data_IF_271930381267
#
_entry.id   IF_271930381267
#
_cell.length_a   1.000
_cell.length_b   1.000
_cell.length_c   1.000
_cell.angle_alpha   90.00
_cell.angle_beta   90.00
_cell.angle_gamma   90.00
#
_symmetry.space_group_name_H-M   'P 1'
#
loop_
_entity.id
_entity.type
_entity.pdbx_description
1 polymer ?
#
# COMPACT_ATOMS: atom_id res chain seq x y z
N UNK A 1 -65.06 11.26 -49.65
CA UNK A 1 -64.41 12.31 -49.01
C UNK A 1 -64.72 12.37 -47.50
N UNK A 2 -64.16 12.06 -46.54
CA UNK A 2 -64.16 12.34 -44.85
C UNK A 2 -62.53 12.82 -44.65
N UNK A 3 -62.26 13.89 -43.98
CA UNK A 3 -60.94 14.19 -43.49
C UNK A 3 -60.77 14.12 -42.17
N UNK A 4 -59.76 13.26 -41.59
CA UNK A 4 -59.28 13.08 -40.75
C UNK A 4 -57.97 13.20 -40.34
N UNK A 5 -57.95 14.32 -38.94
CA UNK A 5 -57.26 15.32 -38.72
C UNK A 5 -55.92 14.49 -38.49
N UNK A 6 -54.34 14.68 -38.35
CA UNK A 6 -53.24 14.64 -37.69
C UNK A 6 -53.36 15.60 -36.30
N UNK A 7 -53.40 15.22 -35.37
CA UNK A 7 -52.63 15.47 -34.26
C UNK A 7 -50.89 15.20 -33.78
N UNK A 8 -50.43 16.15 -34.24
CA UNK A 8 -48.86 15.94 -33.55
C UNK A 8 -48.84 15.27 -32.05
N UNK A 9 -48.17 14.26 -32.27
CA UNK A 9 -47.36 13.87 -30.72
C UNK A 9 -46.05 13.83 -31.08
N UNK A 10 -45.78 15.13 -30.10
CA UNK A 10 -44.27 15.15 -30.05
C UNK A 10 -43.67 14.37 -28.58
N UNK A 11 -42.93 13.39 -28.75
CA UNK A 11 -42.07 12.67 -27.66
C UNK A 11 -41.06 12.04 -28.58
N UNK A 12 -40.23 12.53 -28.52
CA UNK A 12 -38.83 12.00 -28.84
C UNK A 12 -38.28 11.31 -27.03
N UNK A 13 -37.65 10.29 -27.13
CA UNK A 13 -37.02 9.32 -25.80
C UNK A 13 -36.08 10.65 -25.36
N UNK A 14 -36.43 10.98 -24.12
CA UNK A 14 -35.79 11.42 -23.41
C UNK A 14 -34.59 10.50 -22.73
N UNK A 15 -33.72 10.84 -23.30
CA UNK A 15 -32.54 10.43 -22.74
C UNK A 15 -32.29 10.04 -21.50
N UNK A 16 -32.07 8.75 -20.89
CA UNK A 16 -32.42 8.49 -19.65
C UNK A 16 -30.64 9.32 -18.65
N UNK A 17 -30.90 9.68 -18.16
CA UNK A 17 -29.41 11.01 -17.18
C UNK A 17 -28.90 9.63 -16.52
N UNK A 18 -28.04 9.12 -17.32
CA UNK A 18 -26.99 8.02 -16.30
C UNK A 18 -25.99 9.09 -15.38
N UNK A 19 -26.36 8.47 -13.92
CA UNK A 19 -25.63 8.61 -13.12
C UNK A 19 -24.44 8.66 -13.56
N UNK A 20 -23.44 9.31 -13.25
CA UNK A 20 -21.94 9.43 -13.72
C UNK A 20 -21.62 8.12 -12.72
N UNK A 21 -20.77 7.42 -13.58
CA UNK A 21 -20.74 5.58 -13.46
C UNK A 21 -19.33 5.27 -12.64
N UNK A 22 -19.47 4.76 -11.60
CA UNK A 22 -17.79 4.67 -10.69
C UNK A 22 -16.99 3.87 -12.14
N UNK A 23 -16.62 4.32 -12.88
CA UNK A 23 -15.85 4.12 -14.19
C UNK A 23 -14.71 5.22 -14.21
N UNK A 24 -13.37 4.64 -14.69
CA UNK A 24 -12.25 5.56 -15.06
C UNK A 24 -12.65 5.89 -15.94
N UNK A 25 -12.65 7.62 -16.00
CA UNK A 25 -13.21 8.18 -16.89
C UNK A 25 -11.70 8.32 -17.99
N UNK A 26 -12.24 8.75 -19.56
CA UNK A 26 -11.13 9.12 -20.17
C UNK A 26 -10.36 10.25 -20.69
N UNK A 27 -9.43 10.65 -19.76
CA UNK A 27 -9.45 12.21 -19.50
C UNK A 27 -9.23 13.20 -21.12
N UNK A 28 -9.46 14.43 -21.09
CA UNK A 28 -8.99 15.10 -22.24
C UNK A 28 -7.34 14.99 -22.78
N UNK A 29 -6.90 14.93 -23.93
CA UNK A 29 -5.78 14.49 -24.73
C UNK A 29 -4.65 15.28 -23.86
N UNK A 30 -5.07 16.41 -23.74
CA UNK A 30 -3.87 17.58 -22.89
C UNK A 30 -3.66 16.96 -21.76
N UNK A 31 -5.03 16.71 -20.81
CA UNK A 31 -4.41 16.02 -19.46
C UNK A 31 -3.83 14.70 -19.43
N UNK A 32 -4.06 13.72 -20.21
CA UNK A 32 -3.32 12.50 -20.60
C UNK A 32 -1.58 12.60 -20.86
N UNK A 33 -1.72 13.90 -22.25
CA UNK A 33 -0.61 14.24 -22.31
C UNK A 33 0.63 14.65 -21.24
N UNK A 34 -0.36 15.46 -20.35
CA UNK A 34 0.62 15.91 -18.74
C UNK A 34 0.98 14.58 -18.03
N UNK A 35 -0.08 13.94 -17.54
CA UNK A 35 -0.03 12.54 -17.10
C UNK A 35 1.21 12.01 -17.79
N UNK A 36 1.05 11.56 -18.86
CA UNK A 36 1.85 10.76 -19.63
C UNK A 36 3.84 11.43 -19.14
N UNK A 37 3.98 12.60 -19.25
CA UNK A 37 5.22 13.15 -19.41
C UNK A 37 5.44 13.53 -17.78
N UNK A 38 4.38 13.72 -16.79
CA UNK A 38 4.69 13.87 -15.78
C UNK A 38 5.47 12.04 -15.12
N UNK A 39 4.65 11.33 -15.62
CA UNK A 39 4.82 9.71 -15.47
C UNK A 39 6.69 9.53 -15.68
N UNK A 40 6.81 9.82 -17.74
CA UNK A 40 7.97 9.63 -17.66
C UNK A 40 9.13 10.65 -16.96
N UNK A 41 8.99 11.54 -16.98
CA UNK A 41 10.20 12.56 -15.71
C UNK A 41 10.50 11.96 -14.52
N UNK A 42 9.26 10.65 -13.82
CA UNK A 42 9.39 10.80 -12.81
C UNK A 42 10.29 9.20 -12.76
N UNK A 43 9.67 8.46 -13.63
CA UNK A 43 10.49 6.71 -13.98
C UNK A 43 11.74 6.96 -14.86
N UNK A 44 12.11 8.38 -15.29
CA UNK A 44 13.63 8.69 -15.71
C UNK A 44 13.87 8.94 -14.93
N UNK A 45 13.90 10.17 -13.73
CA UNK A 45 14.50 10.45 -12.71
C UNK A 45 14.80 9.09 -12.00
N UNK A 46 14.13 8.26 -11.70
CA UNK A 46 14.20 7.04 -10.64
C UNK A 46 15.35 5.91 -11.51
N UNK A 47 14.95 5.92 -12.46
CA UNK A 47 16.26 5.34 -13.55
C UNK A 47 17.49 6.00 -13.35
N UNK A 48 17.84 7.44 -13.39
CA UNK A 48 19.06 7.81 -13.17
C UNK A 48 19.59 7.94 -12.16
N UNK A 49 18.78 7.45 -10.54
CA UNK A 49 19.36 7.67 -9.47
C UNK A 49 19.49 6.19 -9.09
N UNK A 50 18.80 5.05 -10.06
CA UNK A 50 19.21 3.90 -9.93
C UNK A 50 20.58 3.82 -10.09
N UNK A 51 21.12 4.33 -11.53
CA UNK A 51 22.40 4.12 -12.41
C UNK A 51 23.21 4.97 -11.56
N UNK A 52 23.30 5.59 -10.76
CA UNK A 52 24.17 6.94 -9.78
C UNK A 52 24.18 5.60 -8.26
N UNK A 53 22.90 4.62 -7.86
CA UNK A 53 23.16 3.83 -6.75
C UNK A 53 24.61 3.52 -6.36
N UNK A 54 25.48 2.29 -7.18
CA UNK A 54 26.52 2.22 -6.78
C UNK A 54 27.77 3.13 -6.55
N UNK A 55 27.74 4.51 -7.13
CA UNK A 55 28.63 5.68 -6.53
C UNK A 55 28.62 6.12 -5.17
N UNK A 56 27.07 6.30 -5.60
CA UNK A 56 26.04 7.06 -4.33
C UNK A 56 26.83 5.93 -2.86
N UNK A 57 26.25 4.15 -2.59
CA UNK A 57 26.63 3.49 -1.99
C UNK A 57 28.30 3.19 -2.12
N UNK A 58 29.03 3.58 -2.80
CA UNK A 58 30.30 3.81 -2.24
C UNK A 58 31.03 4.65 -1.54
N UNK A 59 29.89 6.24 -1.73
CA UNK A 59 30.32 7.49 -1.25
C UNK A 59 29.65 7.52 0.59
N UNK A 60 28.51 6.76 0.54
CA UNK A 60 27.76 6.54 1.39
C UNK A 60 27.20 5.47 1.38
N UNK A 61 27.99 3.90 2.07
CA UNK A 61 27.95 3.14 2.24
C UNK A 61 26.57 2.70 3.35
N UNK A 62 25.54 1.72 2.88
CA UNK A 62 24.27 1.63 3.69
C UNK A 62 24.57 0.31 4.68
N UNK A 63 24.56 1.02 5.95
CA UNK A 63 24.77 -0.03 6.93
C UNK A 63 24.21 -1.91 6.93
N UNK A 64 23.50 -1.90 6.10
CA UNK A 64 22.67 -3.34 5.64
C UNK A 64 22.23 -3.33 3.94
N UNK A 65 22.48 -4.53 3.46
CA UNK A 65 22.27 -5.17 2.53
C UNK A 65 20.97 -6.29 2.36
N UNK A 66 20.38 -6.53 1.52
CA UNK A 66 20.07 -7.95 1.29
C UNK A 66 20.76 -9.11 1.28
N UNK A 67 20.95 -10.10 2.23
CA UNK A 67 21.76 -11.66 2.24
C UNK A 67 21.90 -11.98 0.97
N UNK A 68 20.58 -11.82 -0.59
CA UNK A 68 20.49 -12.41 -1.39
C UNK A 68 19.66 -11.36 -2.35
N UNK A 69 19.78 -11.53 -3.36
CA UNK A 69 19.19 -10.86 -4.55
C UNK A 69 19.23 -12.05 -5.66
N UNK A 70 17.49 -12.52 -5.55
CA UNK A 70 17.34 -13.61 -6.40
C UNK A 70 16.37 -13.48 -7.67
N UNK A 71 16.65 -13.83 -8.77
CA UNK A 71 15.67 -13.95 -9.76
C UNK A 71 14.98 -15.09 -10.32
N UNK A 72 13.62 -15.32 -10.55
CA UNK A 72 13.11 -16.39 -10.79
C UNK A 72 12.47 -16.37 -12.16
N UNK A 73 12.64 -17.79 -13.05
CA UNK A 73 12.23 -17.79 -14.78
C UNK A 73 11.10 -17.58 -14.86
N UNK A 74 10.01 -17.61 -13.79
CA UNK A 74 9.02 -17.00 -13.76
C UNK A 74 8.39 -15.51 -13.98
N UNK A 75 9.56 -14.87 -13.36
CA UNK A 75 9.84 -13.73 -13.27
C UNK A 75 10.84 -13.24 -13.39
N UNK A 76 11.55 -13.47 -15.07
CA UNK A 76 13.18 -13.02 -14.89
C UNK A 76 13.58 -11.56 -14.63
N UNK A 77 12.72 -10.62 -14.87
CA UNK A 77 12.88 -8.88 -15.00
C UNK A 77 12.37 -8.58 -13.35
N UNK A 78 11.92 -9.50 -12.81
CA UNK A 78 11.66 -9.00 -11.02
C UNK A 78 12.42 -9.38 -9.96
N UNK A 79 13.96 -9.32 -10.05
CA UNK A 79 14.58 -9.64 -8.69
C UNK A 79 13.76 -9.02 -7.66
N UNK A 80 13.66 -10.66 -6.88
CA UNK A 80 13.24 -10.32 -5.21
C UNK A 80 14.61 -10.23 -4.51
N UNK A 81 14.54 -9.52 -3.23
CA UNK A 81 15.33 -9.07 -2.80
C UNK A 81 14.84 -9.87 -1.03
N UNK A 82 16.05 -10.58 -0.39
CA UNK A 82 16.03 -11.38 0.26
C UNK A 82 16.53 -11.28 1.78
N UNK A 83 15.89 -10.95 2.79
CA UNK A 83 16.82 -10.66 4.19
C UNK A 83 16.59 -12.34 4.77
N UNK A 84 17.52 -12.47 5.55
CA UNK A 84 17.76 -13.52 6.75
C UNK A 84 18.48 -12.64 7.38
N UNK A 85 17.66 -13.05 8.83
CA UNK A 85 18.01 -12.39 10.07
C UNK A 85 19.46 -12.69 10.64
N UNK A 86 20.21 -12.21 11.16
CA UNK A 86 21.31 -12.05 12.02
C UNK A 86 21.79 -13.62 12.63
N UNK A 87 22.50 -14.11 12.52
CA UNK A 87 22.93 -15.48 12.82
C UNK A 87 22.33 -16.75 12.38
N UNK A 88 21.46 -16.74 11.48
CA UNK A 88 20.56 -17.54 10.81
C UNK A 88 21.62 -18.18 9.60
N UNK A 89 22.36 -19.12 9.90
CA UNK A 89 23.27 -19.93 8.41
C UNK A 89 22.07 -20.42 7.30
N UNK A 90 22.00 -19.74 6.64
CA UNK A 90 20.85 -20.06 5.27
C UNK A 90 21.80 -20.90 4.37
N UNK A 91 22.47 -21.31 4.11
CA UNK A 91 23.57 -22.40 3.54
C UNK A 91 23.15 -23.61 4.71
N UNK A 92 22.98 -23.94 5.44
CA UNK A 92 22.72 -24.86 6.38
C UNK A 92 21.37 -25.78 6.01
N UNK A 93 21.43 -26.81 5.31
CA UNK A 93 19.96 -27.46 4.62
C UNK A 93 18.95 -28.43 6.20
N UNK A 94 19.87 -28.02 7.19
CA UNK A 94 19.53 -28.30 8.64
C UNK A 94 18.82 -27.58 9.65
N UNK A 95 18.72 -25.99 9.55
CA UNK A 95 18.45 -25.45 10.06
C UNK A 95 16.77 -24.75 10.06
N UNK A 96 16.48 -24.46 11.38
CA UNK A 96 15.07 -24.72 11.23
C UNK A 96 13.97 -23.88 10.70
N UNK A 97 12.73 -23.41 10.41
CA UNK A 97 12.17 -23.01 9.48
C UNK A 97 11.46 -22.03 10.23
N UNK A 98 11.82 -20.18 9.63
CA UNK A 98 11.88 -19.07 10.14
C UNK A 98 10.26 -18.38 9.49
N UNK A 99 9.86 -17.49 10.32
CA UNK A 99 8.67 -16.80 10.10
C UNK A 99 8.86 -16.40 8.60
N UNK A 100 7.72 -15.83 7.99
CA UNK A 100 8.63 -15.32 6.67
C UNK A 100 7.31 -14.41 6.07
N UNK A 101 7.48 -12.75 6.11
CA UNK A 101 7.05 -12.04 5.58
C UNK A 101 7.61 -11.49 4.07
N UNK A 102 6.06 -11.59 3.44
CA UNK A 102 6.71 -11.07 2.10
C UNK A 102 6.02 -9.28 2.04
N UNK A 103 7.05 -8.84 1.59
CA UNK A 103 6.99 -7.33 1.85
C UNK A 103 6.63 -6.62 0.08
N UNK A 104 5.75 -5.71 -0.32
CA UNK A 104 5.78 -5.04 -1.21
C UNK A 104 5.52 -3.08 -1.30
N UNK A 105 6.50 -3.49 -1.90
CA UNK A 105 7.23 -1.20 -2.11
C UNK A 105 5.70 -0.90 -2.32
N UNK A 106 6.10 0.58 -2.34
CA UNK A 106 4.81 1.62 -2.48
C UNK A 106 5.64 2.06 -3.86
N UNK A 107 4.94 3.25 -4.28
CA UNK A 107 5.20 4.35 -5.78
C UNK A 107 4.21 4.12 -6.84
N UNK A 108 3.01 4.46 -5.98
CA UNK A 108 1.77 4.87 -6.77
C UNK A 108 1.43 3.89 -8.34
N UNK A 109 2.01 2.56 -8.41
CA UNK A 109 2.01 1.78 -9.03
C UNK A 109 2.79 1.97 -10.16
N UNK A 110 3.26 3.38 -10.35
CA UNK A 110 4.01 3.80 -11.95
C UNK A 110 5.68 4.03 -11.15
N UNK A 111 5.99 4.60 -10.06
CA UNK A 111 7.33 4.34 -9.55
C UNK A 111 7.54 3.29 -8.59
N UNK A 112 9.10 3.25 -8.12
CA UNK A 112 9.37 3.04 -6.81
C UNK A 112 10.14 1.69 -7.23
N UNK A 113 11.16 1.15 -6.26
CA UNK A 113 11.87 -0.09 -6.34
C UNK A 113 12.11 -1.08 -5.07
N UNK A 114 12.28 -1.81 -4.81
CA UNK A 114 12.12 -2.93 -3.49
C UNK A 114 13.30 -2.54 -2.61
N UNK A 115 14.22 -2.07 -3.05
CA UNK A 115 14.89 -1.23 -2.48
C UNK A 115 15.12 0.21 -1.60
N UNK A 116 13.85 0.62 -1.79
CA UNK A 116 13.34 1.80 -1.28
C UNK A 116 13.54 1.15 0.44
N UNK A 117 12.31 -0.08 0.55
CA UNK A 117 12.44 -0.68 2.12
C UNK A 117 13.26 -1.20 2.32
N UNK A 118 14.56 -1.34 2.30
CA UNK A 118 15.03 -2.94 2.56
C UNK A 118 15.68 -1.72 4.27
N UNK A 119 15.60 -0.91 4.92
CA UNK A 119 16.09 -0.14 6.21
C UNK A 119 14.84 -0.96 6.90
N UNK A 120 13.41 -1.23 6.13
CA UNK A 120 12.55 -1.12 7.07
C UNK A 120 12.70 -3.33 7.03
N UNK A 121 12.73 -3.24 6.05
CA UNK A 121 12.54 -4.79 5.70
C UNK A 121 13.94 -5.57 6.46
N UNK A 122 14.82 -5.01 6.60
CA UNK A 122 16.21 -5.45 7.56
C UNK A 122 15.91 -5.48 9.41
N UNK A 123 15.38 -4.38 9.34
CA UNK A 123 14.92 -3.68 10.67
C UNK A 123 14.37 -5.14 11.20
N UNK A 124 12.94 -4.70 10.13
CA UNK A 124 12.01 -5.92 10.65
C UNK A 124 12.58 -7.12 10.38
N UNK A 125 13.45 -8.00 9.52
CA UNK A 125 13.89 -9.16 9.96
C UNK A 125 14.62 -9.51 11.17
N UNK A 126 15.64 -8.45 11.46
CA UNK A 126 16.36 -8.90 12.85
C UNK A 126 15.60 -8.67 13.90
N UNK A 127 14.87 -8.19 14.05
CA UNK A 127 13.97 -8.01 15.00
C UNK A 127 12.75 -8.96 15.69
N UNK A 128 12.31 -9.41 14.69
CA UNK A 128 11.70 -10.45 14.76
C UNK A 128 11.68 -12.09 14.39
N UNK A 129 13.70 -11.98 14.28
CA UNK A 129 14.04 -13.28 13.41
C UNK A 129 12.89 -14.17 12.75
N UNK A 130 12.85 -13.35 11.73
CA UNK A 130 11.96 -13.51 10.39
C UNK A 130 12.55 -13.52 8.92
N UNK A 131 12.03 -14.44 7.70
CA UNK A 131 12.64 -13.93 6.66
C UNK A 131 11.77 -12.99 5.97
N UNK A 132 12.55 -11.91 5.32
CA UNK A 132 11.89 -10.74 4.92
C UNK A 132 12.20 -11.09 3.61
N UNK A 133 10.99 -10.97 2.57
CA UNK A 133 11.14 -10.95 1.28
C UNK A 133 10.37 -9.73 0.55
N UNK A 134 10.97 -9.39 0.11
CA UNK A 134 10.81 -8.09 -0.83
C UNK A 134 10.69 -8.14 -2.44
N UNK A 135 9.15 -7.97 -2.49
CA UNK A 135 8.73 -8.36 -4.29
C UNK A 135 9.02 -7.35 -4.84
N UNK A 136 9.58 -7.39 -6.67
CA UNK A 136 8.88 -6.67 -7.23
C UNK A 136 8.00 -6.24 -7.96
N UNK A 137 7.63 -5.63 -8.92
CA UNK A 137 6.11 -5.90 -9.80
C UNK A 137 6.66 -4.88 -11.18
N UNK A 138 5.91 -5.39 -11.86
CA UNK A 138 6.16 -4.53 -13.28
C UNK A 138 4.96 -3.17 -13.11
N UNK A 139 5.87 -1.75 -13.87
CA UNK A 139 5.18 -0.47 -13.32
C UNK A 139 4.31 0.05 -14.56
N UNK A 140 2.72 0.38 -13.93
CA UNK A 140 2.52 1.44 -15.07
C UNK A 140 3.22 2.34 -15.84
N UNK A 141 2.81 3.71 -16.42
CA UNK A 141 1.77 3.12 -17.47
C UNK A 141 1.65 1.88 -18.60
N UNK A 142 2.84 1.62 -18.50
CA UNK A 142 3.24 0.16 -19.81
C UNK A 142 2.75 -1.20 -19.17
N UNK A 143 2.51 -1.64 -17.78
CA UNK A 143 2.27 -2.56 -17.30
C UNK A 143 0.90 -1.97 -16.08
N UNK A 144 -0.21 -1.97 -16.88
CA UNK A 144 -1.60 -1.44 -15.36
C UNK A 144 -2.02 -2.35 -15.07
N UNK A 145 -3.20 -2.30 -14.18
CA UNK A 145 -3.67 -2.95 -13.52
C UNK A 145 -4.61 -4.17 -14.60
N UNK A 146 -4.33 -5.46 -14.03
CA UNK A 146 -4.33 -5.93 -13.17
C UNK A 146 -2.51 -6.71 -12.67
N UNK A 147 -1.58 -6.54 -13.74
CA UNK A 147 -0.45 -6.41 -14.14
C UNK A 147 0.41 -6.59 -12.71
N UNK A 148 0.65 -5.93 -12.04
CA UNK A 148 1.17 -5.80 -10.92
C UNK A 148 0.86 -7.10 -10.16
N UNK A 149 -0.48 -7.01 -9.80
CA UNK A 149 -0.97 -8.08 -8.78
C UNK A 149 -0.88 -9.76 -8.94
N UNK A 150 -0.27 -10.04 -10.56
CA UNK A 150 -0.26 -10.96 -11.24
C UNK A 150 1.18 -11.05 -11.28
N UNK A 151 2.17 -10.23 -11.01
CA UNK A 151 3.60 -10.49 -10.65
C UNK A 151 3.64 -10.20 -9.48
N UNK A 152 3.26 -10.05 -8.47
CA UNK A 152 3.41 -10.33 -6.88
C UNK A 152 3.28 -11.65 -6.30
N UNK A 153 1.83 -12.14 -6.91
CA UNK A 153 0.82 -13.40 -7.08
C UNK A 153 1.99 -14.95 -7.39
N UNK A 154 2.62 -14.16 -8.48
CA UNK A 154 3.56 -15.82 -8.94
C UNK A 154 4.70 -15.77 -8.54
N UNK A 155 5.41 -14.14 -7.60
CA UNK A 155 6.82 -14.33 -6.84
C UNK A 155 6.50 -15.24 -6.33
N UNK A 156 5.53 -14.53 -5.00
CA UNK A 156 5.06 -15.68 -4.03
C UNK A 156 4.71 -16.99 -4.37
N UNK A 157 3.71 -17.24 -5.22
CA UNK A 157 3.61 -18.80 -5.30
C UNK A 157 5.22 -19.49 -5.39
N UNK A 158 5.65 -19.01 -6.28
CA UNK A 158 6.73 -19.00 -6.99
C UNK A 158 8.12 -19.68 -5.91
N UNK A 159 8.29 -18.74 -5.04
CA UNK A 159 8.84 -18.66 -3.45
C UNK A 159 8.52 -19.76 -2.85
N UNK A 160 7.20 -19.92 -2.43
CA UNK A 160 6.39 -21.14 -1.61
C UNK A 160 6.74 -22.49 -2.10
N UNK A 161 6.68 -22.82 -3.73
CA UNK A 161 6.68 -23.92 -4.29
C UNK A 161 8.50 -24.06 -4.62
N UNK A 162 9.52 -23.58 -3.85
CA UNK A 162 10.94 -23.93 -4.09
C UNK A 162 11.36 -24.51 -2.89
N UNK A 163 10.66 -25.49 -2.60
CA UNK A 163 11.14 -26.13 -1.38
C UNK A 163 13.01 -26.72 -1.54
N UNK A 164 13.60 -26.98 -2.47
CA UNK A 164 15.09 -27.17 -2.68
C UNK A 164 15.87 -25.63 -2.28
N UNK A 165 15.19 -24.68 -2.42
CA UNK A 165 15.83 -22.84 -1.80
C UNK A 165 15.11 -22.41 -0.59
N UNK A 166 14.26 -21.76 -1.35
CA UNK A 166 13.62 -20.59 -0.21
C UNK A 166 12.57 -21.22 0.44
N UNK A 167 11.52 -21.81 0.15
CA UNK A 167 10.98 -22.51 0.71
C UNK A 167 11.19 -23.62 1.94
N UNK A 168 12.53 -23.97 1.95
CA UNK A 168 12.39 -25.05 2.95
C UNK A 168 13.26 -23.91 4.34
N UNK A 169 13.14 -22.96 4.26
CA UNK A 169 13.62 -21.77 5.40
C UNK A 169 12.42 -21.25 6.15
N UNK A 170 11.54 -21.42 5.17
CA UNK A 170 9.88 -20.70 5.41
C UNK A 170 9.00 -21.70 6.35
N UNK A 171 8.35 -21.21 7.53
CA UNK A 171 7.47 -21.97 8.73
C UNK A 171 6.17 -21.63 7.70
N UNK A 172 5.85 -22.87 6.81
CA UNK A 172 4.47 -22.42 6.00
C UNK A 172 3.20 -21.90 7.15
N UNK A 173 3.20 -22.00 8.56
CA UNK A 173 2.25 -21.61 9.49
C UNK A 173 2.98 -20.66 9.39
N UNK A 174 3.29 -19.74 9.48
CA UNK A 174 4.28 -18.22 9.94
C UNK A 174 4.44 -17.51 8.61
N UNK A 175 3.45 -17.30 7.61
CA UNK A 175 3.76 -16.66 6.54
C UNK A 175 2.66 -15.43 6.31
N UNK A 176 3.45 -14.27 6.31
CA UNK A 176 2.36 -12.84 5.81
C UNK A 176 2.84 -12.01 4.81
N UNK A 177 2.17 -10.93 4.54
CA UNK A 177 2.09 -10.46 3.58
C UNK A 177 1.91 -8.86 4.29
N UNK A 178 3.04 -7.86 3.67
CA UNK A 178 2.72 -6.47 4.13
C UNK A 178 3.10 -5.47 3.18
N UNK A 179 2.68 -4.56 2.69
CA UNK A 179 2.84 -3.26 1.84
C UNK A 179 2.32 -2.16 2.00
N UNK A 180 3.03 -1.43 1.11
CA UNK A 180 3.74 -0.17 1.56
C UNK A 180 2.72 0.87 0.51
N UNK A 181 1.51 1.65 1.03
CA UNK A 181 1.07 2.50 0.33
C UNK A 181 0.29 1.90 -1.17
N UNK A 182 0.78 1.44 -2.94
CA UNK A 182 0.52 1.42 -3.65
C UNK A 182 0.65 -0.11 -3.62
N UNK A 183 1.71 -0.45 -2.53
CA UNK A 183 2.21 -1.99 -2.00
C UNK A 183 1.22 -2.79 -1.28
N UNK A 184 0.34 -1.63 -0.39
CA UNK A 184 -0.57 -1.85 0.69
C UNK A 184 -2.01 -2.25 0.05
N UNK A 185 -2.28 -1.68 -1.23
CA UNK A 185 -3.43 -2.25 -2.18
C UNK A 185 -2.87 -3.32 -2.83
N UNK A 186 -1.92 -3.88 -3.47
CA UNK A 186 -1.12 -4.67 -3.81
C UNK A 186 -1.23 -6.40 -3.15
N UNK A 187 -1.26 -5.54 -1.26
CA UNK A 187 -1.33 -6.92 -0.84
C UNK A 187 -2.67 -7.20 -0.30
N UNK A 188 -3.66 -5.98 -0.55
CA UNK A 188 -5.53 -6.51 -0.06
C UNK A 188 -5.83 -7.50 -1.27
N UNK A 189 -5.55 -6.62 -2.68
CA UNK A 189 -5.36 -7.89 -4.15
C UNK A 189 -4.84 -8.94 -3.63
N UNK A 190 -3.43 -9.48 -3.74
CA UNK A 190 -3.06 -10.64 -3.49
C UNK A 190 -3.70 -11.40 -2.65
N UNK A 191 -4.36 -11.16 -1.61
CA UNK A 191 -4.82 -11.99 -0.59
C UNK A 191 -5.70 -12.40 -0.66
N UNK A 192 -6.88 -11.82 -1.99
CA UNK A 192 -8.25 -12.58 -2.96
C UNK A 192 -7.86 -13.46 -3.27
N UNK A 193 -6.83 -13.75 -4.00
CA UNK A 193 -6.11 -14.53 -4.94
C UNK A 193 -6.10 -16.28 -4.35
N UNK A 194 -6.68 -17.22 -4.87
CA UNK A 194 -6.91 -18.22 -4.61
C UNK A 194 -5.71 -19.17 -4.48
N UNK A 195 -4.48 -19.01 -4.96
CA UNK A 195 -3.30 -19.57 -4.76
C UNK A 195 -2.64 -18.95 -3.89
N UNK A 196 -2.73 -18.03 -3.08
CA UNK A 196 -1.75 -17.34 -1.86
C UNK A 196 -3.10 -17.31 -0.95
N UNK A 197 -4.34 -17.09 -0.84
CA UNK A 197 -5.28 -16.72 0.52
C UNK A 197 -4.72 -18.02 1.89
N UNK A 198 -4.74 -19.14 0.69
CA UNK A 198 -4.58 -20.32 1.88
C UNK A 198 -3.02 -20.49 2.65
N UNK A 199 -2.19 -19.73 1.96
CA UNK A 199 -1.06 -19.93 2.16
C UNK A 199 -0.28 -18.86 3.00
N UNK A 200 -1.18 -17.70 3.35
CA UNK A 200 -0.82 -16.47 4.56
C UNK A 200 -1.65 -16.75 5.70
N UNK A 201 -1.27 -16.44 6.69
CA UNK A 201 -2.08 -16.21 8.09
C UNK A 201 -2.75 -14.88 7.95
N UNK A 202 -1.79 -14.05 7.95
CA UNK A 202 -2.38 -12.37 7.88
C UNK A 202 -1.65 -11.81 6.92
N UNK A 203 -1.96 -10.59 6.87
CA UNK A 203 -1.82 -9.07 6.06
C UNK A 203 -1.63 -8.16 6.48
N UNK A 204 -0.76 -7.46 6.62
CA UNK A 204 -0.10 -5.94 6.88
C UNK A 204 -0.18 -4.92 5.69
N UNK A 205 -1.59 -4.48 5.30
CA UNK A 205 -1.61 -3.05 4.20
C UNK A 205 -1.37 -1.74 5.11
N UNK A 206 -0.02 -1.38 4.81
CA UNK A 206 0.44 0.53 5.53
C UNK A 206 -0.09 1.40 4.37
N UNK A 207 -0.93 1.89 5.00
CA UNK A 207 -1.35 3.49 4.67
C UNK A 207 -1.89 2.82 3.05
N UNK A 208 -2.77 2.09 2.60
CA UNK A 208 -3.05 1.66 1.63
C UNK A 208 -4.02 2.43 0.58
N UNK A 209 -3.68 2.52 -0.76
CA UNK A 209 -4.84 3.26 -1.49
C UNK A 209 -5.91 2.05 -1.70
N UNK A 210 -6.47 2.28 -0.96
CA UNK A 210 -7.81 1.26 -1.02
C UNK A 210 -9.20 1.89 -1.71
N UNK A 211 -9.55 2.87 -1.72
CA UNK A 211 -10.46 3.68 -2.48
C UNK A 211 -10.16 4.62 -3.34
N UNK A 212 -10.90 4.38 -5.04
CA UNK A 212 -9.79 4.63 -6.25
C UNK A 212 -11.80 4.90 -6.54
N UNK A 213 -12.71 5.14 -5.87
CA UNK A 213 -13.87 5.39 -6.20
C UNK A 213 -14.16 6.82 -5.90
N UNK A 214 -14.04 6.81 -4.46
CA UNK A 214 -14.13 8.77 -4.13
C UNK A 214 -13.20 9.35 -4.90
N UNK A 215 -13.80 10.81 -5.26
CA UNK A 215 -13.13 11.39 -5.80
C UNK A 215 -11.80 12.18 -5.05
N UNK A 216 -10.89 12.60 -5.35
CA UNK A 216 -9.40 13.31 -5.17
C UNK A 216 -9.67 14.09 -4.20
N UNK A 217 -10.73 15.14 -4.65
CA UNK A 217 -11.55 16.17 -3.81
C UNK A 217 -11.84 16.44 -2.80
N UNK A 218 -12.53 15.17 -2.32
CA UNK A 218 -13.43 14.16 -1.32
C UNK A 218 -12.11 13.94 -0.27
N UNK A 219 -11.27 13.53 -0.37
CA UNK A 219 -10.25 13.14 -0.02
C UNK A 219 -9.40 13.54 0.92
N UNK A 220 -9.22 15.08 -0.29
CA UNK A 220 -8.12 16.17 -0.20
C UNK A 220 -9.32 16.85 1.79
N UNK A 221 -10.46 16.93 0.83
CA UNK A 221 -11.28 17.96 2.43
C UNK A 221 -11.16 16.65 3.52
N UNK A 222 -10.95 15.97 3.67
CA UNK A 222 -11.38 14.65 4.66
C UNK A 222 -9.76 14.34 5.47
N UNK A 223 -8.97 14.97 4.89
CA UNK A 223 -7.42 14.87 5.04
C UNK A 223 -7.03 15.71 6.42
N UNK A 224 -7.01 15.07 7.52
CA UNK A 224 -6.77 16.17 8.59
C UNK A 224 -5.31 17.10 8.42
N UNK A 225 -5.92 18.22 9.54
CA UNK A 225 -4.43 18.96 9.40
C UNK A 225 -4.76 19.45 10.44
N UNK A 226 -3.36 19.91 11.24
CA UNK A 226 -2.94 19.89 12.20
C UNK A 226 -2.36 21.26 12.73
N UNK A 227 -2.86 22.19 13.50
CA UNK A 227 -2.36 23.66 13.60
C UNK A 227 -1.06 23.35 14.71
N UNK A 228 0.09 23.92 14.65
CA UNK A 228 1.29 24.20 15.53
C UNK A 228 1.84 22.95 14.87
N UNK A 229 2.13 22.61 13.98
CA UNK A 229 3.32 21.55 13.29
C UNK A 229 4.07 22.27 12.66
N UNK A 230 5.37 22.31 12.28
CA UNK A 230 6.23 23.02 11.42
C UNK A 230 6.82 22.06 10.63
N UNK A 231 7.68 22.42 9.46
CA UNK A 231 8.26 21.93 8.43
C UNK A 231 7.35 21.35 7.68
N UNK A 232 7.44 20.12 6.78
CA UNK A 232 6.70 19.51 5.47
C UNK A 232 5.61 19.44 6.28
N UNK A 233 5.24 19.04 7.65
CA UNK A 233 4.47 17.95 8.27
C UNK A 233 3.11 19.57 8.08
N UNK A 234 3.17 20.76 8.61
CA UNK A 234 2.79 21.99 8.54
C UNK A 234 1.89 22.54 7.04
N UNK A 235 2.24 21.91 6.26
CA UNK A 235 1.68 22.39 4.83
C UNK A 235 0.12 22.00 4.65
N UNK A 236 -0.54 22.98 4.15
CA UNK A 236 -2.06 22.82 4.07
C UNK A 236 -2.34 22.05 3.25
N UNK A 237 -1.53 21.33 2.32
CA UNK A 237 -1.68 20.55 0.94
C UNK A 237 -1.12 19.15 1.38
N UNK A 238 -1.74 17.89 0.64
CA UNK A 238 -0.74 16.94 0.75
C UNK A 238 -0.07 16.57 -0.70
N UNK A 239 1.07 15.99 -0.86
CA UNK A 239 2.13 16.26 -1.55
C UNK A 239 1.41 15.26 -2.65
N UNK A 240 0.77 13.73 -2.16
CA UNK A 240 0.42 12.88 -3.04
C UNK A 240 -0.73 13.38 -3.93
N UNK A 241 -1.63 14.47 -3.95
CA UNK A 241 -2.26 15.29 -4.62
C UNK A 241 -1.74 15.78 -6.04
N UNK A 242 -0.76 16.24 -5.75
CA UNK A 242 0.09 16.28 -7.06
C UNK A 242 0.35 14.65 -8.12
N UNK A 243 0.61 13.67 -7.35
CA UNK A 243 0.83 12.72 -7.96
C UNK A 243 -0.47 11.88 -8.09
N UNK A 244 -1.91 12.08 -7.70
CA UNK A 244 -2.51 11.11 -7.36
C UNK A 244 -3.31 10.68 -9.51
N UNK A 245 -3.49 12.10 -10.19
CA UNK A 245 -3.83 12.14 -10.81
C UNK A 245 -3.20 11.14 -12.15
N UNK A 246 -1.59 11.41 -12.14
CA UNK A 246 -0.88 10.58 -12.71
C UNK A 246 -0.84 8.73 -12.20
N UNK A 247 -1.17 8.79 -11.21
CA UNK A 247 -0.70 7.51 -10.77
C UNK A 247 -2.34 7.11 -11.35
N UNK A 248 -3.25 7.28 -11.23
CA UNK A 248 -4.83 6.58 -11.59
C UNK A 248 -4.64 6.83 -12.86
N UNK A 249 -4.40 7.59 -13.64
CA UNK A 249 -4.38 7.49 -14.99
C UNK A 249 -3.63 6.80 -15.84
N UNK A 250 -2.21 6.06 -15.44
CA UNK A 250 -1.73 5.25 -15.32
C UNK A 250 -1.97 3.68 -15.34
N UNK A 251 -2.02 3.77 -13.88
CA UNK A 251 -2.57 2.75 -13.22
C UNK A 251 -3.92 1.60 -13.44
N UNK A 252 -4.34 2.53 -14.23
CA UNK A 252 -6.10 2.55 -14.04
C UNK A 252 -6.81 2.41 -15.59
N UNK A 253 -7.07 1.51 -16.62
CA UNK A 253 -7.67 1.04 -17.64
C UNK A 253 -8.87 1.93 -17.75
N UNK A 254 -9.21 2.91 -19.04
CA UNK A 254 -10.51 3.38 -19.13
C UNK A 254 -11.18 2.63 -19.32
N UNK A 255 -12.69 2.83 -18.64
CA UNK A 255 -14.00 2.13 -18.49
C UNK A 255 -13.65 1.21 -17.36
N UNK A 256 -12.76 1.11 -16.69
CA UNK A 256 -12.37 0.00 -15.54
C UNK A 256 -13.49 0.43 -14.35
N UNK A 257 -13.82 -0.55 -13.75
CA UNK A 257 -14.96 -0.06 -12.36
C UNK A 257 -14.07 0.35 -11.14
N UNK A 258 -14.29 1.52 -10.51
CA UNK A 258 -13.63 2.01 -9.61
C UNK A 258 -14.02 1.65 -8.20
N UNK A 259 -14.82 0.41 -8.24
CA UNK A 259 -15.23 -0.40 -7.30
C UNK A 259 -14.92 -1.84 -7.49
N UNK A 260 -14.07 -2.60 -8.32
CA UNK A 260 -13.81 -3.37 -8.65
C UNK A 260 -12.88 -3.51 -6.95
N UNK A 261 -13.45 -4.94 -6.27
CA UNK A 261 -12.42 -5.46 -5.18
C UNK A 261 -11.01 -5.59 -4.94
N UNK A 262 -10.58 -6.02 -6.62
CA UNK A 262 -8.93 -6.21 -6.69
C UNK A 262 -8.24 -5.11 -6.88
N UNK A 263 -9.11 -3.27 -7.23
CA UNK A 263 -8.53 -2.59 -7.07
C UNK A 263 -9.08 -1.49 -6.04
N UNK A 264 -10.09 -1.34 -5.37
CA UNK A 264 -10.61 -0.84 -4.14
C UNK A 264 -10.42 -1.63 -2.98
N UNK A 265 -9.64 -1.96 -2.64
CA UNK A 265 -10.22 -2.50 -1.09
C UNK A 265 -10.83 -2.33 -0.54
N UNK A 266 -11.14 -0.98 -0.08
CA UNK A 266 -12.22 -0.78 0.42
C UNK A 266 -13.71 -1.56 0.68
N UNK A 267 -14.47 -1.84 -0.62
CA UNK A 267 -15.51 -2.70 -1.16
C UNK A 267 -15.24 -4.30 -0.83
N UNK A 268 -13.87 -5.13 -0.51
CA UNK A 268 -13.55 -6.22 -0.87
C UNK A 268 -14.18 -6.81 0.24
N UNK A 269 -15.00 -8.00 0.08
CA UNK A 269 -15.66 -8.85 0.62
C UNK A 269 -14.48 -9.69 1.61
N UNK A 270 -15.07 -9.35 2.92
CA UNK A 270 -14.01 -9.77 4.08
C UNK A 270 -13.80 -11.41 3.97
N UNK A 271 -15.10 -12.02 3.30
CA UNK A 271 -14.29 -13.70 3.07
C UNK A 271 -13.31 -13.77 2.15
N UNK A 272 -12.90 -12.97 1.49
CA UNK A 272 -11.87 -13.19 0.78
C UNK A 272 -10.60 -12.83 1.18
N UNK A 273 -10.27 -12.58 1.89
CA UNK A 273 -8.99 -12.12 3.20
C UNK A 273 -8.74 -13.53 4.27
N UNK A 274 -7.53 -13.36 4.46
CA UNK A 274 -7.38 -14.23 5.51
C UNK A 274 -7.72 -13.74 6.93
N UNK A 275 -7.67 -14.31 7.99
CA UNK A 275 -8.37 -14.19 9.31
C UNK A 275 -7.74 -12.82 10.33
N UNK A 276 -6.65 -12.55 10.00
CA UNK A 276 -5.90 -11.86 10.36
C UNK A 276 -5.47 -10.62 9.38
N UNK A 277 -5.90 -9.47 9.63
CA UNK A 277 -5.48 -8.04 8.97
C UNK A 277 -5.09 -7.01 10.19
N UNK A 278 -4.47 -6.61 9.52
CA UNK A 278 -3.94 -5.45 10.51
C UNK A 278 -3.75 -3.98 9.90
N UNK A 279 -4.46 -2.82 9.67
CA UNK A 279 -4.36 -2.04 8.46
C UNK A 279 -3.77 -0.35 9.81
N UNK A 280 -2.73 -0.76 8.75
CA UNK A 280 -2.09 0.57 9.95
C UNK A 280 -2.01 1.61 8.42
N UNK A 281 -2.38 3.27 9.15
CA UNK A 281 -2.81 4.42 8.48
C UNK A 281 -1.87 5.77 8.80
N UNK A 282 -1.37 6.72 8.48
CA UNK A 282 -0.71 7.80 8.96
C UNK A 282 -2.03 8.87 8.48
N UNK A 283 -2.02 9.79 10.03
CA UNK A 283 -3.32 10.48 9.90
C UNK A 283 -3.10 11.90 9.23
N UNK A 284 -2.25 12.60 8.83
CA UNK A 284 -2.19 13.50 7.84
C UNK A 284 -1.61 12.75 6.79
N UNK A 285 -2.49 11.59 5.98
CA UNK A 285 -2.51 11.24 4.54
C UNK A 285 -4.16 11.10 4.56
N UNK A 286 -4.13 11.94 2.65
CA UNK A 286 -5.85 12.08 1.75
C UNK A 286 -5.90 10.65 1.94
N UNK A 287 -5.03 9.44 2.26
CA UNK A 287 -5.89 8.22 1.89
C UNK A 287 -6.16 7.31 3.60
N UNK A 288 -5.60 8.20 4.52
CA UNK A 288 -5.95 7.58 5.85
C UNK A 288 -7.73 7.40 5.66
N UNK A 289 -8.95 7.74 5.25
CA UNK A 289 -9.90 7.96 5.90
C UNK A 289 -10.52 6.72 4.85
N UNK A 290 -9.73 6.15 3.70
CA UNK A 290 -10.52 5.11 3.45
C UNK A 290 -10.07 3.91 3.83
N UNK A 291 -8.79 3.91 4.83
CA UNK A 291 -8.51 2.89 5.37
C UNK A 291 -8.95 2.48 6.75
N UNK A 292 -9.58 3.87 7.45
CA UNK A 292 -10.22 4.03 8.69
C UNK A 292 -11.10 2.97 8.31
N UNK A 293 -12.29 3.47 7.02
CA UNK A 293 -13.44 2.86 6.56
C UNK A 293 -13.30 1.57 6.25
N UNK A 294 -12.35 0.74 5.50
CA UNK A 294 -11.88 -0.41 5.58
C UNK A 294 -11.55 -1.35 6.62
N UNK A 295 -11.21 -0.55 7.80
CA UNK A 295 -10.84 -1.63 9.03
C UNK A 295 -12.21 -1.50 9.89
N UNK A 296 -13.12 -0.50 9.93
CA UNK A 296 -14.02 -0.49 11.01
C UNK A 296 -15.18 -1.31 10.50
N UNK A 297 -14.97 -1.42 8.73
CA UNK A 297 -16.08 -2.59 7.97
C UNK A 297 -15.41 -3.79 8.11
N UNK A 298 -13.92 -4.08 8.19
CA UNK A 298 -13.48 -5.85 8.09
C UNK A 298 -13.85 -6.20 9.90
N UNK A 299 -14.12 -5.13 10.93
CA UNK A 299 -13.83 -5.31 11.90
C UNK A 299 -15.49 -5.24 12.37
N UNK A 300 -16.62 -5.23 11.28
CA UNK A 300 -17.91 -5.02 11.99
C UNK A 300 -18.32 -3.92 12.72
N UNK A 301 -17.66 -2.98 12.69
CA UNK A 301 -17.66 -1.18 13.40
C UNK A 301 -18.52 -0.45 12.84
N UNK A 302 -19.09 0.41 13.41
CA UNK A 302 -19.32 1.38 12.53
C UNK A 302 -18.60 2.14 11.67
N UNK A 303 -18.77 2.26 10.15
CA UNK A 303 -18.30 2.67 9.04
C UNK A 303 -18.42 4.14 9.29
N UNK A 304 -17.36 4.96 9.57
CA UNK A 304 -17.12 6.45 9.52
C UNK A 304 -17.45 6.86 8.00
N UNK A 305 -18.64 7.96 8.35
CA UNK A 305 -19.54 8.85 6.93
C UNK A 305 -18.24 10.24 6.69
N UNK A 306 -18.29 10.54 5.55
CA UNK A 306 -17.69 11.74 4.78
C UNK A 306 -17.80 12.98 5.40
N UNK A 307 -18.37 13.19 6.40
CA UNK A 307 -18.48 13.93 7.67
C UNK A 307 -17.56 13.82 8.50
N UNK A 308 -16.57 12.57 8.81
CA UNK A 308 -16.18 12.65 9.95
C UNK A 308 -14.53 12.55 9.67
N UNK A 309 -13.52 12.97 10.61
CA UNK A 309 -12.24 13.01 10.42
C UNK A 309 -11.37 11.95 11.11
N UNK A 310 -10.44 11.65 10.71
CA UNK A 310 -9.72 10.37 11.37
C UNK A 310 -8.81 10.98 12.12
N UNK A 311 -8.50 10.58 13.45
CA UNK A 311 -7.91 10.78 14.43
C UNK A 311 -8.21 11.53 15.49
N UNK A 312 -7.38 12.40 16.28
CA UNK A 312 -7.99 13.68 17.07
C UNK A 312 -7.52 15.20 16.45
N UNK A 313 -7.90 16.54 16.76
CA UNK A 313 -7.11 17.65 15.76
C UNK A 313 -6.46 17.78 16.86
N UNK A 314 -5.88 17.68 18.59
CA UNK A 314 -4.78 17.87 19.40
C UNK A 314 -3.46 16.97 18.49
N UNK A 315 -2.35 17.81 19.03
CA UNK A 315 -0.90 17.34 18.05
C UNK A 315 -0.83 16.08 19.67
N UNK A 316 -0.04 14.82 19.32
CA UNK A 316 0.28 14.07 19.91
C UNK A 316 2.07 14.28 20.20
N UNK A 317 2.36 13.34 21.50
CA UNK A 317 3.58 13.17 21.77
C UNK A 317 4.45 13.30 20.99
N UNK A 318 5.54 13.52 20.30
CA UNK A 318 6.38 13.03 19.52
C UNK A 318 7.01 11.56 19.34
N UNK A 319 7.54 10.96 18.39
CA UNK A 319 8.29 9.79 18.62
C UNK A 319 7.38 8.74 19.56
N UNK A 320 6.41 8.64 19.17
CA UNK A 320 5.37 7.75 19.52
C UNK A 320 4.32 7.41 19.33
N UNK A 321 3.65 6.38 18.67
CA UNK A 321 2.08 5.74 18.10
C UNK A 321 1.37 6.16 19.79
N UNK A 322 0.26 5.73 19.78
CA UNK A 322 -0.56 6.13 20.70
C UNK A 322 -1.39 4.85 20.67
N UNK A 323 -1.67 3.62 21.94
CA UNK A 323 -1.95 3.03 21.88
C UNK A 323 -3.31 2.66 22.80
N UNK A 324 -3.75 4.05 23.63
CA UNK A 324 -4.28 3.90 24.72
C UNK A 324 -5.64 4.49 24.37
N UNK A 325 -5.58 5.41 22.91
CA UNK A 325 -6.83 6.09 22.35
C UNK A 325 -7.46 5.27 21.01
N UNK A 326 -8.58 5.18 21.43
CA UNK A 326 -9.25 4.09 20.22
C UNK A 326 -9.33 4.97 18.90
N UNK A 327 -9.28 6.02 18.49
CA UNK A 327 -9.03 6.98 18.06
C UNK A 327 -7.96 6.59 16.88
N UNK A 328 -7.26 6.25 17.48
CA UNK A 328 -5.30 5.46 17.05
C UNK A 328 -5.23 3.85 16.58
N UNK A 329 -5.76 3.16 17.43
CA UNK A 329 -5.59 1.65 18.33
C UNK A 329 -6.84 0.94 18.55
N UNK A 330 -6.73 0.08 17.88
CA UNK A 330 -7.10 -1.00 18.66
C UNK A 330 -7.58 -2.52 17.83
N UNK A 331 -7.81 -3.45 18.45
CA UNK A 331 -7.92 -4.72 17.98
C UNK A 331 -9.54 -5.24 18.24
N UNK A 332 -10.03 -6.32 17.27
CA UNK A 332 -11.30 -6.41 17.13
C UNK A 332 -11.80 -7.71 16.90
N UNK A 333 -11.74 -8.81 17.35
CA UNK A 333 -11.80 -9.96 16.90
C UNK A 333 -13.43 -10.10 17.04
N UNK A 334 -14.09 -10.51 15.60
CA UNK A 334 -15.27 -10.44 15.39
C UNK A 334 -15.56 -12.45 15.11
N UNK A 335 -17.31 -12.33 15.02
CA UNK A 335 -17.70 -13.69 15.83
C UNK A 335 -17.28 -14.54 15.04
N UNK A 336 -16.83 -14.05 13.26
CA UNK A 336 -16.53 -15.60 12.73
C UNK A 336 -14.97 -15.77 13.09
N UNK A 337 -14.56 -15.71 13.92
CA UNK A 337 -13.09 -15.84 14.62
C UNK A 337 -11.85 -14.69 13.35
N UNK A 338 -12.38 -13.98 12.64
CA UNK A 338 -11.24 -12.70 11.99
C UNK A 338 -10.86 -11.43 13.23
N UNK A 339 -10.05 -11.36 12.84
CA UNK A 339 -8.97 -10.34 14.39
C UNK A 339 -8.57 -9.40 12.70
N UNK A 340 -9.21 -8.02 13.55
CA UNK A 340 -8.96 -6.61 12.76
C UNK A 340 -8.04 -6.48 13.43
N UNK A 341 -7.26 -5.49 13.16
CA UNK A 341 -6.69 -4.55 14.22
C UNK A 341 -5.97 -2.75 13.22
N UNK A 342 -6.36 -2.19 13.93
CA UNK A 342 -5.99 -0.75 13.67
C UNK A 342 -4.71 0.34 14.59
N UNK A 343 -4.19 0.38 13.24
CA UNK A 343 -3.38 1.64 14.21
C UNK A 343 -2.84 2.73 13.05
N UNK A 344 -3.06 3.98 13.65
CA UNK A 344 -3.20 5.25 12.94
C UNK A 344 -1.86 5.59 13.56
N UNK A 345 -0.67 6.07 12.85
CA UNK A 345 0.45 6.90 13.07
C UNK A 345 -0.02 8.50 13.62
N UNK A 346 -0.33 8.90 14.60
CA UNK A 346 -0.50 10.24 14.94
C UNK A 346 0.42 11.18 14.26
N UNK A 347 0.31 12.89 13.67
CA UNK A 347 1.00 13.36 13.61
C UNK A 347 1.78 13.19 12.30
N UNK A 348 1.62 11.90 11.42
CA UNK A 348 2.23 11.39 10.65
C UNK A 348 1.97 11.41 9.27
N UNK A 349 2.42 11.91 8.09
CA UNK A 349 2.46 11.97 6.90
C UNK A 349 2.42 10.33 5.77
N UNK A 350 1.41 10.59 4.56
CA UNK A 350 2.05 9.39 3.98
C UNK A 350 3.90 9.17 3.86
N UNK A 351 4.44 7.73 3.62
CA UNK A 351 5.65 7.45 3.82
C UNK A 351 5.90 7.80 5.17
N UNK A 352 5.70 7.97 6.38
CA UNK A 352 6.31 8.16 7.55
C UNK A 352 7.84 7.18 7.89
N UNK A 353 7.16 5.89 7.75
CA UNK A 353 8.22 4.94 8.27
C UNK A 353 9.28 5.01 7.01
N UNK A 354 9.15 5.38 5.98
CA UNK A 354 10.59 5.04 5.22
C UNK A 354 11.58 6.29 5.27
N UNK A 355 11.60 6.52 6.36
CA UNK A 355 12.72 7.85 7.37
C UNK A 355 12.85 9.08 6.46
N UNK A 356 11.67 9.37 5.66
CA UNK A 356 11.27 10.72 4.89
C UNK A 356 12.16 11.10 3.96
N UNK A 357 13.57 10.36 3.57
CA UNK A 357 14.29 10.72 2.90
C UNK A 357 13.96 11.23 1.96
N UNK A 358 13.26 10.70 0.74
CA UNK A 358 12.71 11.54 -0.30
C UNK A 358 11.97 12.58 0.00
N UNK A 359 10.82 12.53 0.88
CA UNK A 359 9.76 13.68 1.03
C UNK A 359 10.52 14.88 2.15
N UNK A 360 11.26 15.08 2.69
CA UNK A 360 11.64 15.59 3.66
C UNK A 360 12.94 16.19 4.13
N UNK A 361 14.22 15.84 2.90
CA UNK A 361 15.60 15.77 3.56
C UNK A 361 16.34 16.32 4.35
N UNK A 362 15.77 17.66 4.67
CA UNK A 362 16.30 18.38 5.70
C UNK A 362 15.64 18.90 6.73
N UNK A 363 14.30 17.84 7.24
CA UNK A 363 13.73 18.05 8.13
C UNK A 363 13.98 17.06 9.39
N UNK A 364 14.71 17.74 10.30
CA UNK A 364 15.59 16.40 11.14
C UNK A 364 14.60 16.53 12.07
N UNK A 365 13.67 16.89 12.88
CA UNK A 365 13.12 16.90 13.68
C UNK A 365 11.67 15.93 13.46
N UNK A 366 11.31 15.78 11.97
CA UNK A 366 10.43 15.46 11.30
C UNK A 366 11.12 13.56 11.16
N UNK A 367 11.90 13.72 10.17
CA UNK A 367 12.57 12.32 10.76
C UNK A 367 13.29 11.39 11.82
N UNK A 368 13.18 12.16 12.94
CA UNK A 368 13.34 11.94 14.04
C UNK A 368 11.96 11.10 14.73
N UNK A 369 11.42 11.81 14.57
CA UNK A 369 9.66 11.61 14.87
C UNK A 369 9.39 10.35 14.15
N UNK A 370 9.18 10.28 12.40
CA UNK A 370 9.32 9.26 11.49
C UNK A 370 9.57 7.87 12.18
N UNK A 371 11.62 8.37 12.39
CA UNK A 371 12.33 6.62 12.96
C UNK A 371 11.94 6.24 14.02
N UNK A 372 11.52 7.04 14.74
CA UNK A 372 10.96 6.01 16.48
C UNK A 372 9.27 5.70 15.99
N UNK A 373 8.43 6.06 15.55
CA UNK A 373 7.31 5.67 15.03
C UNK A 373 7.62 4.44 14.36
N UNK A 374 8.37 4.64 13.40
CA UNK A 374 8.75 2.90 12.60
C UNK A 374 9.31 2.03 13.24
N UNK A 375 10.03 2.39 14.11
CA UNK A 375 10.50 1.50 14.70
C UNK A 375 9.80 0.89 15.92
N UNK A 376 8.68 1.56 16.39
CA UNK A 376 7.54 1.08 17.44
C UNK A 376 6.54 0.73 16.44
N UNK A 377 6.54 0.90 14.91
CA UNK A 377 5.24 0.26 14.49
C UNK A 377 6.04 -1.64 14.15
N UNK A 378 6.96 -1.80 13.59
CA UNK A 378 7.79 -3.02 13.56
C UNK A 378 7.68 -3.94 14.67
N UNK A 379 7.46 -3.54 15.82
CA UNK A 379 7.91 -4.10 17.24
C UNK A 379 6.29 -4.48 17.31
N UNK A 380 5.45 -3.76 17.08
CA UNK A 380 3.77 -3.75 17.36
C UNK A 380 3.56 -5.30 16.04
N UNK A 381 3.98 -5.02 14.77
CA UNK A 381 3.59 -5.77 13.53
C UNK A 381 3.96 -7.19 14.02
N UNK A 382 5.79 -7.25 14.50
CA UNK A 382 5.93 -8.60 14.77
C UNK A 382 5.50 -9.33 15.88
N UNK A 383 5.58 -8.80 16.63
CA UNK A 383 4.77 -9.34 18.58
C UNK A 383 2.95 -9.65 17.52
N UNK A 384 2.33 -9.35 17.03
CA UNK A 384 1.16 -9.27 16.96
C UNK A 384 1.37 -10.20 15.92
N UNK A 385 1.73 -11.08 14.56
CA UNK A 385 2.21 -11.57 13.57
C UNK A 385 2.49 -13.16 14.56
N UNK A 386 3.29 -13.20 15.36
CA UNK A 386 4.26 -14.08 15.59
C UNK A 386 4.72 -14.21 17.58
N UNK A 387 3.75 -13.47 18.06
CA UNK A 387 4.23 -13.61 19.44
C UNK A 387 3.01 -13.96 20.19
#
# INVERSE_FOLDING_TARGET
>A
MSATTRTKAAGGPTSASATPGHFQPRLPLVKRMLCWLQAAIFTGLMGALKTLKPVVDKIFPQSFHPTLIKNYKSRPGLPIRVFFPKGYDHKNPQGNPLPCLFSIHGGGFVVGIPDLNDDWNHHFCNTHSAIVIALNYRKAPRHPFPTPIHDVTALITTVLDDHKDLARHIDPNRVAVAGFSAGGSLTLAVAQQPQIRSRIQAIVPVYPACDFATPTDVKVRLRRYKEGLKGFRARKSDFLVYMMACFNWSYIPVGHDLTDPLLSGEVLPASALPKRVFIIAAEMDLLAHGAWRLACRLAGKPVPGYDQEVGRPELQPPHRLNLDDEAYHWLQKTKDGREVRWLLAPDAVHAFDMEAKLLAPFDKVMKADCRAKRDEEIEIIGKWLWG
#
